data_IF_967024824261
#
_entry.id   IF_967024824261
#
_cell.length_a   1.000
_cell.length_b   1.000
_cell.length_c   1.000
_cell.angle_alpha   90.00
_cell.angle_beta   90.00
_cell.angle_gamma   90.00
#
_symmetry.space_group_name_H-M   'P 1'
#
loop_
_entity.id
_entity.type
_entity.pdbx_description
1 polymer ?
#
# COMPACT_ATOMS: atom_id res chain seq x y z
N UNK A 1 0.57 -12.26 16.52
CA UNK A 1 0.04 -11.12 16.84
C UNK A 1 1.08 -9.80 16.93
N UNK A 2 0.78 -8.81 15.76
CA UNK A 2 1.49 -8.03 15.58
C UNK A 2 1.33 -6.42 16.32
N UNK A 3 1.74 -5.92 16.83
CA UNK A 3 1.56 -4.88 17.66
C UNK A 3 1.52 -3.57 16.79
N UNK A 4 0.49 -2.92 16.87
CA UNK A 4 0.44 -1.46 16.07
C UNK A 4 0.02 -0.71 16.89
N UNK A 5 1.44 -0.22 17.54
CA UNK A 5 1.56 1.01 19.09
C UNK A 5 2.30 2.04 18.22
N UNK A 6 3.34 2.03 17.10
CA UNK A 6 4.30 3.18 16.70
C UNK A 6 3.95 3.71 15.54
N UNK A 7 4.08 5.01 15.71
CA UNK A 7 4.17 6.00 14.51
C UNK A 7 5.29 5.46 13.22
N UNK A 8 6.21 5.23 13.98
CA UNK A 8 7.29 4.52 13.13
C UNK A 8 7.53 3.84 12.54
N UNK A 9 6.47 2.68 13.79
CA UNK A 9 6.45 1.18 12.90
C UNK A 9 6.00 1.22 10.98
N UNK A 10 6.63 0.74 10.63
CA UNK A 10 6.54 0.27 8.63
C UNK A 10 6.44 -1.14 8.99
N UNK A 11 5.22 -1.59 8.50
CA UNK A 11 4.05 -2.89 8.25
C UNK A 11 4.48 -3.35 7.01
N UNK A 12 5.99 -4.13 6.99
CA UNK A 12 6.00 -4.87 6.28
C UNK A 12 4.61 -5.25 4.59
N UNK A 13 4.06 -5.91 5.24
CA UNK A 13 2.62 -6.32 4.39
C UNK A 13 2.42 -4.99 3.66
N UNK A 14 1.93 -3.81 4.00
CA UNK A 14 1.90 -2.78 3.16
C UNK A 14 2.20 -2.58 2.50
N UNK A 15 3.83 -2.66 2.26
CA UNK A 15 4.93 -2.96 1.34
C UNK A 15 4.67 -3.49 0.32
N UNK A 16 4.04 -4.85 0.09
CA UNK A 16 4.46 -6.30 0.10
C UNK A 16 2.95 -5.51 -0.83
N UNK A 17 1.64 -5.20 -0.37
CA UNK A 17 0.54 -5.30 -1.25
C UNK A 17 0.90 -4.12 -2.03
N UNK A 18 1.42 -3.27 -1.92
CA UNK A 18 1.55 -2.10 -2.84
C UNK A 18 2.96 -2.28 -4.13
N UNK A 19 3.80 -3.19 -3.28
CA UNK A 19 4.40 -3.78 -4.32
C UNK A 19 3.26 -4.64 -5.46
N UNK A 20 2.71 -5.73 -4.77
CA UNK A 20 1.75 -6.95 -6.16
C UNK A 20 1.33 -5.88 -7.18
N UNK A 21 1.10 -4.92 -7.33
CA UNK A 21 0.55 -4.17 -7.59
C UNK A 21 -1.30 -4.21 -8.04
N UNK A 22 -1.26 -4.54 -7.19
CA UNK A 22 -3.19 -4.95 -7.13
C UNK A 22 -4.08 -4.45 -6.32
N UNK A 23 -5.18 -3.85 -6.51
CA UNK A 23 -6.33 -3.08 -5.41
C UNK A 23 -6.23 -2.89 -4.06
N UNK A 24 -6.49 -2.13 -3.60
CA UNK A 24 -5.90 -2.59 -1.79
C UNK A 24 -7.33 -2.31 -1.28
N UNK A 25 -8.05 -2.87 -0.60
CA UNK A 25 -9.39 -2.84 -0.18
C UNK A 25 -9.22 -2.56 1.70
N UNK A 26 -8.91 -1.67 2.59
CA UNK A 26 -8.47 -2.17 3.60
C UNK A 26 -10.05 -1.59 4.62
N UNK A 27 -10.31 -2.78 5.50
CA UNK A 27 -11.28 -2.76 6.58
C UNK A 27 -11.00 -2.16 7.45
N UNK A 28 -11.68 -0.99 8.17
CA UNK A 28 -11.49 -0.44 9.71
C UNK A 28 -10.48 0.44 9.58
N UNK A 29 -10.71 1.82 10.04
CA UNK A 29 -8.91 2.66 10.37
C UNK A 29 -8.62 2.79 11.29
N UNK A 30 -6.93 2.62 11.37
CA UNK A 30 -6.34 2.99 12.23
C UNK A 30 -4.84 3.56 11.69
N UNK A 31 -4.62 4.41 13.06
CA UNK A 31 -3.11 5.02 12.71
C UNK A 31 -2.15 4.07 11.97
N UNK A 32 -2.40 2.68 12.26
CA UNK A 32 -1.14 1.90 11.79
C UNK A 32 -1.09 1.57 9.80
N UNK A 33 -2.27 2.29 9.16
CA UNK A 33 -2.45 2.25 7.68
C UNK A 33 -1.98 3.29 6.69
N UNK A 34 -1.36 4.43 7.87
CA UNK A 34 -0.94 5.66 7.21
C UNK A 34 -0.12 5.64 6.10
N UNK A 35 1.01 4.67 5.80
CA UNK A 35 1.36 4.54 4.52
C UNK A 35 0.82 3.99 3.31
N UNK A 36 -0.69 2.95 3.05
CA UNK A 36 -1.60 2.72 2.26
C UNK A 36 -2.62 4.39 2.26
N UNK A 37 -2.86 4.90 2.96
CA UNK A 37 -3.37 6.08 3.29
C UNK A 37 -2.76 6.96 2.25
N UNK A 38 -1.56 7.23 2.44
CA UNK A 38 -0.03 7.85 1.81
C UNK A 38 -0.36 7.49 0.22
N UNK A 39 -0.33 5.81 -0.41
CA UNK A 39 -0.29 5.47 -1.63
C UNK A 39 -1.28 5.72 -2.44
N UNK A 40 -2.66 5.95 -1.42
CA UNK A 40 -3.87 6.09 -2.18
C UNK A 40 -3.81 7.68 -2.62
N UNK A 41 -3.42 8.47 -1.57
CA UNK A 41 -3.60 10.03 -2.04
C UNK A 41 -2.56 10.17 -3.29
N UNK A 42 -1.67 9.37 -3.16
CA UNK A 42 -0.94 9.10 -4.59
C UNK A 42 -0.89 8.52 -5.58
N UNK A 43 -2.31 8.63 -5.87
CA UNK A 43 -3.30 7.95 -7.07
C UNK A 43 -2.87 6.32 -7.18
N UNK A 44 -2.60 5.28 -5.92
CA UNK A 44 -3.10 3.90 -5.68
C UNK A 44 -3.88 3.71 -5.78
N UNK A 45 -4.53 2.52 -6.60
CA UNK A 45 -5.79 1.97 -6.27
C UNK A 45 -6.26 0.97 -5.01
N UNK A 46 -7.19 2.01 -4.30
CA UNK A 46 -7.20 1.69 -3.36
C UNK A 46 -8.01 2.54 -2.28
N UNK A 47 -8.85 1.62 -1.41
CA UNK A 47 -10.05 1.97 -0.33
C UNK A 47 -9.99 2.02 0.99
N UNK A 48 -10.58 3.01 1.60
CA UNK A 48 -10.53 2.43 3.11
C UNK A 48 -12.02 2.53 3.43
N UNK A 49 -12.41 1.60 4.18
CA UNK A 49 -13.97 1.36 4.39
C UNK A 49 -13.95 1.07 6.40
N UNK A 50 -14.99 1.89 7.02
CA UNK A 50 -15.32 1.74 7.97
C UNK A 50 -15.69 0.06 8.42
N UNK A 51 -15.29 -0.63 9.34
CA UNK A 51 -15.06 -1.93 9.78
C UNK A 51 -16.91 -2.48 9.80
N UNK A 52 -17.80 -1.65 9.85
CA UNK A 52 -18.71 -1.76 9.56
C UNK A 52 -19.86 -1.23 8.58
N UNK A 53 -19.02 -0.95 7.76
CA UNK A 53 -19.57 -0.55 6.13
C UNK A 53 -19.66 -1.92 5.40
N UNK A 54 -20.71 -2.85 5.55
CA UNK A 54 -20.36 -4.32 5.04
C UNK A 54 -20.65 -3.99 3.90
N UNK A 55 -21.35 -3.40 3.04
CA UNK A 55 -22.53 -3.11 1.54
C UNK A 55 -21.52 -2.04 0.91
N UNK A 56 -20.63 -1.50 1.06
CA UNK A 56 -19.87 -0.75 0.79
C UNK A 56 -18.66 -1.82 0.09
N UNK A 57 -18.18 -2.43 1.11
CA UNK A 57 -17.05 -3.14 0.75
C UNK A 57 -17.44 -4.32 -0.56
N UNK A 58 -18.73 -4.99 -0.09
CA UNK A 58 -19.17 -5.73 -1.22
C UNK A 58 -19.35 -5.31 -2.62
N UNK A 59 -20.21 -3.92 -2.23
CA UNK A 59 -19.91 -3.44 -3.88
C UNK A 59 -18.45 -2.88 -4.41
N UNK A 60 -17.66 -2.87 -3.81
CA UNK A 60 -16.21 -2.37 -3.99
C UNK A 60 -15.62 -3.91 -4.37
N UNK A 61 -15.64 -4.90 -3.92
CA UNK A 61 -15.45 -6.41 -4.37
C UNK A 61 -16.63 -6.97 -5.13
N UNK A 62 -17.34 -6.65 -5.56
CA UNK A 62 -17.66 -7.13 -6.84
C UNK A 62 -17.61 -6.17 -8.39
N UNK A 63 -17.37 -4.87 -7.87
CA UNK A 63 -16.68 -3.85 -8.96
C UNK A 63 -15.44 -4.35 -9.18
N UNK A 64 -14.31 -4.42 -8.65
CA UNK A 64 -13.19 -5.00 -8.52
C UNK A 64 -13.17 -6.66 -9.50
N UNK A 65 -13.92 -7.64 -8.90
CA UNK A 65 -14.26 -8.65 -9.39
C UNK A 65 -14.60 -8.82 -10.67
N UNK A 66 -15.41 -7.67 -11.13
CA UNK A 66 -16.15 -7.41 -12.67
C UNK A 66 -15.17 -7.20 -13.62
N UNK A 67 -14.40 -6.14 -13.50
CA UNK A 67 -13.35 -5.72 -14.14
C UNK A 67 -12.23 -6.90 -14.66
N UNK A 68 -11.88 -7.47 -13.43
CA UNK A 68 -10.72 -8.48 -13.31
C UNK A 68 -11.91 -9.56 -14.69
N UNK A 69 -13.06 -10.21 -14.22
CA UNK A 69 -13.58 -10.75 -15.20
C UNK A 69 -13.27 -10.24 -16.89
N UNK A 70 -13.59 -8.94 -16.91
CA UNK A 70 -13.53 -8.65 -18.24
C UNK A 70 -12.28 -7.82 -18.71
N UNK A 71 -10.72 -8.47 -17.97
CA UNK A 71 -9.63 -8.56 -18.09
C UNK A 71 -8.97 -6.98 -18.34
N UNK A 72 -9.91 -5.69 -17.58
CA UNK A 72 -9.57 -4.85 -17.10
C UNK A 72 -9.32 -4.57 -15.47
N UNK A 73 -8.20 -5.46 -15.47
CA UNK A 73 -7.68 -5.42 -14.01
C UNK A 73 -7.11 -3.94 -13.42
N UNK A 74 -7.56 -3.52 -12.76
CA UNK A 74 -7.06 -2.42 -12.13
C UNK A 74 -5.63 -2.65 -11.59
N UNK A 75 -4.15 -2.00 -11.86
CA UNK A 75 -2.97 -2.11 -11.58
C UNK A 75 -2.75 -0.68 -11.10
N UNK A 76 -2.05 -0.78 -9.72
CA UNK A 76 -1.28 0.37 -9.23
C UNK A 76 0.61 0.16 -9.73
N UNK A 77 0.74 1.63 -9.95
CA UNK A 77 2.26 1.81 -9.82
C UNK A 77 2.99 1.93 -8.25
N UNK A 78 4.05 1.34 -7.92
CA UNK A 78 4.20 1.61 -6.38
C UNK A 78 4.09 3.39 -6.29
N UNK A 79 4.08 3.86 -5.36
CA UNK A 79 4.40 5.10 -5.40
C UNK A 79 5.23 6.23 -4.87
N UNK A 80 6.21 4.68 -4.32
CA UNK A 80 7.32 5.11 -3.20
C UNK A 80 8.55 4.73 -3.96
N UNK A 81 8.85 4.94 -5.17
CA UNK A 81 9.81 4.63 -6.27
C UNK A 81 11.37 4.88 -5.52
N UNK A 82 11.33 5.41 -4.53
CA UNK A 82 12.71 6.03 -3.63
C UNK A 82 13.22 5.34 -2.50
N UNK A 83 12.20 4.69 -2.08
CA UNK A 83 12.18 3.00 -1.07
C UNK A 83 12.59 2.16 -1.73
N UNK A 84 12.71 1.62 -2.30
CA UNK A 84 12.83 0.77 -3.50
C UNK A 84 14.58 0.25 -2.85
N UNK A 85 14.52 -1.02 -3.25
CA UNK A 85 15.96 -2.21 -2.30
C UNK A 85 17.27 -0.67 -3.06
N UNK A 86 16.76 -1.03 -4.63
CA UNK A 86 18.22 0.09 -5.69
C UNK A 86 18.46 1.20 -5.06
N UNK A 87 17.03 1.74 -4.59
CA UNK A 87 17.15 3.37 -4.30
C UNK A 87 18.11 3.51 -2.85
N UNK A 88 17.40 2.85 -2.14
CA UNK A 88 18.14 2.34 -0.91
C UNK A 88 19.53 2.18 -0.64
N UNK A 89 19.63 0.85 -1.36
CA UNK A 89 21.23 0.36 -1.50
C UNK A 89 22.42 1.42 -1.93
N UNK A 90 21.68 2.20 -3.10
CA UNK A 90 22.43 3.33 -3.66
C UNK A 90 23.06 4.22 -2.68
N UNK A 91 21.59 4.87 -2.08
CA UNK A 91 21.72 5.73 -0.72
C UNK A 91 22.85 5.27 0.38
N UNK A 92 22.60 4.22 0.84
CA UNK A 92 23.46 3.95 1.59
C UNK A 92 24.81 3.88 1.36
N UNK A 93 25.03 3.35 0.17
CA UNK A 93 26.62 2.92 -0.39
C UNK A 93 27.04 4.43 -0.40
N UNK A 94 26.49 5.70 -1.26
CA UNK A 94 27.02 6.87 -1.01
C UNK A 94 27.28 6.92 0.73
N UNK A 95 26.75 7.02 1.40
CA UNK A 95 26.90 7.49 2.86
C UNK A 95 27.63 6.58 3.87
N UNK A 96 28.59 5.21 3.00
CA UNK A 96 29.21 4.88 3.32
C UNK A 96 30.83 5.21 2.44
N UNK A 97 30.82 5.64 1.70
CA UNK A 97 31.94 5.69 0.47
C UNK A 97 32.02 7.52 0.63
N UNK A 98 31.09 8.17 1.18
CA UNK A 98 31.14 9.49 1.16
C UNK A 98 32.36 9.84 2.57
N UNK A 99 32.79 9.14 3.13
CA UNK A 99 33.56 8.76 4.59
C UNK A 99 34.97 8.75 4.71
N UNK A 100 35.56 8.31 3.13
CA UNK A 100 36.72 7.77 3.07
C UNK A 100 37.36 9.48 2.64
#
# INVERSE_FOLDING_TARGET
>A
MITTGSEFFFPSRQNEYLASGLPVIVCGRSKGIHLLESAFKKGYPGWIYDFNDIEGMKQRVSEVYQKFQQEKIIKGENPFKEYTRKTLTERLARLITSRA
#
